data_IF_484194816320
#
_entry.id   IF_484194816320
#
_cell.length_a   1.000
_cell.length_b   1.000
_cell.length_c   1.000
_cell.angle_alpha   90.00
_cell.angle_beta   90.00
_cell.angle_gamma   90.00
#
_symmetry.space_group_name_H-M   'P 1'
#
loop_
_entity.id
_entity.type
_entity.pdbx_description
1 polymer ?
#
# COMPACT_ATOMS: atom_id res chain seq x y z
N UNK A 1 -9.93 16.44 -14.65
CA UNK A 1 -9.19 17.33 -14.00
C UNK A 1 -9.04 18.10 -12.92
N UNK A 2 -8.50 17.26 -12.25
CA UNK A 2 -8.30 18.48 -10.78
C UNK A 2 -7.34 19.49 -10.94
N UNK A 3 -7.39 20.18 -10.42
CA UNK A 3 -6.72 21.57 -10.24
C UNK A 3 -5.63 21.50 -8.98
N UNK A 4 -4.33 21.22 -9.16
CA UNK A 4 -3.54 21.15 -7.77
C UNK A 4 -3.68 22.33 -6.84
N UNK A 5 -3.12 22.14 -5.71
CA UNK A 5 -2.66 23.11 -4.67
C UNK A 5 -1.65 22.82 -3.80
N UNK A 6 -0.61 22.82 -3.79
CA UNK A 6 0.38 22.55 -3.14
C UNK A 6 -0.11 23.32 -2.00
N UNK A 7 0.75 22.32 -0.75
CA UNK A 7 0.19 22.11 0.77
C UNK A 7 1.32 23.96 1.32
N UNK A 8 0.82 24.75 2.31
CA UNK A 8 1.03 25.40 2.56
C UNK A 8 2.22 25.58 3.02
N UNK A 9 3.39 27.14 3.31
CA UNK A 9 4.45 26.61 4.12
C UNK A 9 5.06 25.80 5.75
N UNK A 10 3.35 26.43 5.95
CA UNK A 10 3.79 26.02 7.74
C UNK A 10 2.86 24.54 7.74
N UNK A 11 2.15 24.03 7.17
CA UNK A 11 2.01 22.54 6.81
C UNK A 11 3.23 21.52 6.75
N UNK A 12 4.45 22.47 6.04
CA UNK A 12 5.80 21.84 5.87
C UNK A 12 6.70 21.50 6.87
N UNK A 13 6.42 22.89 7.91
CA UNK A 13 7.19 22.89 9.69
C UNK A 13 6.94 22.08 10.10
N UNK A 14 5.71 21.70 9.92
CA UNK A 14 4.94 20.45 11.30
C UNK A 14 5.39 19.38 11.41
N UNK A 15 5.83 19.03 9.60
CA UNK A 15 6.05 17.62 9.11
C UNK A 15 7.35 17.36 8.87
N UNK A 16 8.53 18.94 9.08
CA UNK A 16 9.75 18.73 9.10
C UNK A 16 10.16 18.18 10.96
N UNK A 17 9.15 18.79 11.58
CA UNK A 17 10.06 19.20 13.43
C UNK A 17 9.67 17.39 13.62
N UNK A 18 8.13 17.02 13.04
CA UNK A 18 8.01 15.52 13.58
C UNK A 18 8.95 14.72 12.78
N UNK A 19 9.49 14.89 11.18
CA UNK A 19 10.90 14.10 11.12
C UNK A 19 12.28 14.03 11.94
N UNK A 20 12.06 14.91 12.20
CA UNK A 20 13.65 15.59 12.88
C UNK A 20 13.91 15.38 14.42
N UNK A 21 12.57 15.22 14.94
CA UNK A 21 12.31 14.61 16.40
C UNK A 21 12.03 13.65 16.98
N UNK A 22 11.93 12.71 15.54
CA UNK A 22 12.00 11.19 15.43
C UNK A 22 13.16 9.98 15.39
N UNK A 23 13.80 11.01 13.83
CA UNK A 23 15.31 10.25 13.60
C UNK A 23 16.04 10.51 14.54
N UNK A 24 16.21 11.55 15.78
CA UNK A 24 16.91 11.83 16.96
C UNK A 24 16.81 10.64 17.61
N UNK A 25 15.67 10.07 18.02
CA UNK A 25 14.93 9.19 19.51
C UNK A 25 15.17 7.80 18.84
N UNK A 26 15.12 7.73 17.38
CA UNK A 26 15.78 6.31 16.77
C UNK A 26 17.19 6.13 17.09
N UNK A 27 18.38 7.09 16.69
CA UNK A 27 19.57 7.07 16.93
C UNK A 27 19.89 6.77 18.56
N UNK A 28 19.15 7.33 19.35
CA UNK A 28 19.48 7.39 20.76
C UNK A 28 18.93 5.87 21.53
N UNK A 29 18.07 5.43 20.96
CA UNK A 29 17.95 3.87 21.31
C UNK A 29 18.20 2.82 20.83
N UNK A 30 19.20 2.82 19.86
CA UNK A 30 19.32 1.58 19.26
C UNK A 30 21.06 1.93 19.55
N UNK A 31 21.50 1.82 20.20
CA UNK A 31 23.16 1.75 20.65
C UNK A 31 24.14 1.59 19.49
N UNK A 32 24.51 2.47 18.82
CA UNK A 32 25.70 2.64 17.71
C UNK A 32 26.20 1.40 16.70
N UNK A 33 25.41 1.18 16.11
CA UNK A 33 25.45 0.46 14.79
C UNK A 33 24.84 1.58 13.91
N UNK A 34 26.12 1.99 13.31
CA UNK A 34 25.75 3.47 12.21
C UNK A 34 25.53 2.45 10.76
N UNK A 35 23.88 2.18 10.60
CA UNK A 35 23.83 1.88 9.85
C UNK A 35 23.63 3.49 8.89
N UNK A 36 24.32 3.13 7.40
CA UNK A 36 24.20 4.61 7.10
C UNK A 36 22.83 4.39 6.23
N UNK A 37 22.01 4.48 6.45
CA UNK A 37 21.08 4.44 5.98
C UNK A 37 20.72 6.01 5.47
N UNK A 38 20.40 6.18 4.18
CA UNK A 38 20.21 7.05 3.02
C UNK A 38 19.03 8.41 3.71
N UNK A 39 19.48 9.48 4.35
CA UNK A 39 18.33 10.41 4.55
C UNK A 39 17.74 10.69 3.63
N UNK A 40 16.57 9.80 3.00
CA UNK A 40 15.51 10.49 2.06
C UNK A 40 15.06 11.26 2.23
N UNK A 41 14.78 12.76 1.84
CA UNK A 41 14.04 13.48 1.59
C UNK A 41 12.52 13.41 1.52
N UNK A 42 11.57 13.96 1.95
CA UNK A 42 10.03 13.39 1.51
C UNK A 42 9.71 13.86 0.57
N UNK A 43 10.37 15.03 -0.23
CA UNK A 43 10.02 15.40 -1.61
C UNK A 43 10.22 14.47 -2.28
N UNK A 44 11.74 13.58 -2.03
CA UNK A 44 12.31 12.64 -2.99
C UNK A 44 11.62 11.27 -2.86
N UNK A 45 11.01 10.96 -1.77
CA UNK A 45 10.58 9.67 -1.47
C UNK A 45 8.87 9.66 -2.46
N UNK A 46 8.59 11.29 -2.46
CA UNK A 46 7.16 11.21 -2.90
C UNK A 46 7.42 10.88 -4.38
N UNK A 47 8.27 11.87 -5.39
CA UNK A 47 8.69 11.91 -6.75
C UNK A 47 8.80 10.38 -7.00
N UNK A 48 9.37 9.44 -6.33
CA UNK A 48 9.77 8.21 -6.43
C UNK A 48 8.50 7.10 -6.64
N UNK A 49 7.88 7.67 -5.42
CA UNK A 49 6.29 6.67 -5.54
C UNK A 49 6.02 6.92 -6.88
N UNK A 50 5.28 8.61 -7.11
CA UNK A 50 4.86 8.73 -8.42
C UNK A 50 5.29 8.37 -9.32
N UNK A 51 6.78 7.82 -9.42
CA UNK A 51 7.84 7.21 -10.86
C UNK A 51 7.48 5.67 -10.88
N UNK A 52 7.03 4.81 -9.16
CA UNK A 52 7.08 3.69 -9.32
C UNK A 52 8.53 3.39 -9.01
N UNK A 53 9.41 4.53 -9.00
CA UNK A 53 10.68 3.74 -8.70
C UNK A 53 11.06 4.03 -7.57
N UNK A 54 10.59 3.76 -6.27
CA UNK A 54 11.13 3.64 -5.01
C UNK A 54 11.44 2.28 -4.48
N UNK A 55 12.79 1.92 -4.24
CA UNK A 55 13.30 0.95 -4.05
C UNK A 55 12.59 1.16 -2.31
N UNK A 56 12.43 -0.08 -1.81
CA UNK A 56 11.50 -0.62 -0.42
C UNK A 56 12.98 -0.96 0.61
N UNK A 57 13.33 -1.34 -0.03
CA UNK A 57 14.54 -2.59 0.70
C UNK A 57 15.87 -1.72 1.10
N UNK A 58 15.89 -0.69 0.41
CA UNK A 58 17.10 0.35 0.79
C UNK A 58 16.44 1.13 2.10
N UNK A 59 15.30 1.60 2.50
CA UNK A 59 14.57 2.72 2.89
C UNK A 59 14.61 2.55 4.69
N UNK A 60 14.73 2.97 5.30
CA UNK A 60 15.16 2.63 6.93
C UNK A 60 13.68 2.87 7.29
N UNK A 61 13.07 2.21 8.69
CA UNK A 61 11.63 2.31 9.18
C UNK A 61 11.17 3.28 9.14
N UNK A 62 11.88 4.48 9.05
CA UNK A 62 11.04 5.62 9.49
C UNK A 62 10.62 6.08 8.01
N UNK A 63 11.40 5.85 7.25
CA UNK A 63 11.45 6.39 5.69
C UNK A 63 10.31 5.32 4.90
N UNK A 64 10.25 4.42 5.09
CA UNK A 64 9.35 2.93 4.96
C UNK A 64 7.55 3.83 5.80
N UNK A 65 7.50 4.08 6.59
CA UNK A 65 6.56 4.29 7.53
C UNK A 65 5.85 5.82 6.80
N UNK A 66 7.16 6.45 6.55
CA UNK A 66 6.84 8.27 5.74
C UNK A 66 5.94 7.98 4.28
N UNK A 67 6.84 6.82 3.36
CA UNK A 67 6.48 6.71 2.22
C UNK A 67 5.53 5.99 2.27
N UNK A 68 4.46 4.94 2.81
CA UNK A 68 3.61 4.08 3.54
C UNK A 68 2.51 5.33 3.54
N UNK A 69 2.59 6.30 4.02
CA UNK A 69 1.64 7.48 4.55
C UNK A 69 1.54 8.17 3.36
N UNK A 70 2.42 8.35 2.56
CA UNK A 70 2.51 9.43 1.30
C UNK A 70 1.33 8.17 0.22
N UNK A 71 2.06 6.66 0.24
CA UNK A 71 0.55 5.67 -0.36
C UNK A 71 -0.86 6.23 -0.05
N UNK A 72 -1.15 6.10 1.12
CA UNK A 72 -1.98 6.46 1.74
C UNK A 72 -2.88 7.37 0.79
N UNK A 73 -1.94 8.76 1.08
CA UNK A 73 -2.52 10.27 0.63
C UNK A 73 -2.82 10.03 -0.64
N UNK A 74 -2.03 9.13 -1.74
CA UNK A 74 -2.32 9.14 -2.75
C UNK A 74 -3.45 8.35 -3.47
N UNK A 75 -3.93 7.74 -2.44
CA UNK A 75 -4.57 6.34 -3.01
C UNK A 75 -6.29 6.68 -3.18
N UNK A 76 -6.94 6.12 -4.05
CA UNK A 76 -8.14 5.92 -4.24
C UNK A 76 -9.03 5.28 -3.13
N UNK A 77 -8.59 4.21 -2.49
CA UNK A 77 -9.00 3.40 -1.51
C UNK A 77 -8.39 3.08 -0.64
N UNK A 78 -8.14 3.33 0.61
CA UNK A 78 -7.30 2.41 1.68
C UNK A 78 -8.26 1.72 2.26
N UNK A 79 -7.89 0.26 2.47
CA UNK A 79 -8.96 -0.84 3.02
C UNK A 79 -8.58 -1.15 4.61
N UNK A 80 -7.38 -0.51 4.76
CA UNK A 80 -6.66 -0.51 6.10
C UNK A 80 -6.80 -1.81 6.29
N UNK A 81 -6.06 -2.70 7.37
CA UNK A 81 -6.35 -4.14 8.08
C UNK A 81 -7.51 -4.57 8.42
N UNK A 82 -8.28 -6.05 8.27
CA UNK A 82 -9.40 -6.71 8.41
C UNK A 82 -9.36 -6.68 9.75
N UNK A 83 -10.17 -7.28 10.40
CA UNK A 83 -10.48 -7.56 11.82
C UNK A 83 -10.82 -9.29 11.16
N UNK A 84 -9.85 -10.16 11.61
CA UNK A 84 -9.99 -11.39 11.37
C UNK A 84 -11.50 -12.18 11.50
N UNK A 85 -12.05 -12.45 10.70
CA UNK A 85 -12.98 -13.87 10.28
C UNK A 85 -11.91 -15.27 10.62
N UNK A 86 -12.28 -16.13 10.87
CA UNK A 86 -11.42 -17.12 11.71
C UNK A 86 -11.67 -17.82 10.59
N UNK A 87 -11.74 -18.20 9.24
CA UNK A 87 -11.69 -19.29 8.28
C UNK A 87 -10.13 -19.00 7.65
N UNK A 88 -9.42 -19.81 7.14
CA UNK A 88 -8.57 -19.92 5.85
C UNK A 88 -8.38 -19.32 4.57
N UNK A 89 -7.53 -18.65 4.22
CA UNK A 89 -7.49 -17.93 3.11
C UNK A 89 -7.33 -16.08 3.16
N UNK A 90 -7.25 -15.91 1.66
CA UNK A 90 -7.54 -14.50 1.39
C UNK A 90 -8.95 -14.06 2.04
N UNK A 91 -8.39 -12.76 3.06
CA UNK A 91 -9.59 -12.47 3.66
C UNK A 91 -9.95 -11.23 2.76
N UNK A 92 -11.97 -11.42 2.80
CA UNK A 92 -12.54 -10.24 2.07
C UNK A 92 -12.50 -8.72 2.46
N UNK A 93 -12.22 -8.36 1.93
CA UNK A 93 -12.26 -6.42 2.26
C UNK A 93 -13.23 -5.59 1.91
N UNK A 94 -13.82 -4.92 2.98
CA UNK A 94 -15.11 -3.29 2.18
C UNK A 94 -14.64 -2.11 3.13
N UNK A 95 -14.35 -1.75 1.83
CA UNK A 95 -14.13 0.20 2.51
C UNK A 95 -14.97 1.38 1.31
N UNK A 96 -15.71 1.74 1.73
CA UNK A 96 -16.36 2.72 1.28
C UNK A 96 -17.18 2.84 -0.21
N UNK A 97 -17.89 1.65 -0.14
CA UNK A 97 -18.70 0.99 -1.47
C UNK A 97 -17.74 0.30 -2.59
N UNK A 98 -16.38 0.41 -1.95
CA UNK A 98 -15.09 -0.85 -2.43
C UNK A 98 -15.64 -2.45 -1.70
N UNK A 99 -14.97 -3.37 -2.69
CA UNK A 99 -14.97 -4.07 -2.00
C UNK A 99 -14.19 -5.54 -2.61
N UNK A 100 -12.98 -6.00 -1.61
CA UNK A 100 -12.27 -7.05 -2.39
C UNK A 100 -12.54 -8.15 -1.78
N UNK A 101 -13.12 -9.39 -3.36
CA UNK A 101 -13.24 -10.32 -2.88
C UNK A 101 -12.56 -11.87 -3.66
N UNK A 102 -12.58 -12.91 -2.74
CA UNK A 102 -11.65 -14.00 -3.87
C UNK A 102 -12.80 -15.45 -3.97
N UNK A 103 -11.99 -16.07 -4.87
CA UNK A 103 -13.07 -16.95 -6.09
C UNK A 103 -12.39 -17.85 -6.30
N UNK A 104 -12.00 -18.90 -6.15
CA UNK A 104 -10.82 -20.31 -6.07
C UNK A 104 -11.47 -20.62 -7.57
N UNK A 105 -10.75 -21.10 -8.38
CA UNK A 105 -10.73 -20.94 -9.92
C UNK A 105 -11.31 -22.67 -9.89
N UNK A 106 -12.07 -22.62 -10.62
CA UNK A 106 -12.23 -24.29 -10.85
C UNK A 106 -12.27 -25.53 -12.20
N UNK A 107 -10.97 -24.63 -12.96
CA UNK A 107 -9.85 -25.41 -13.72
C UNK A 107 -9.09 -25.09 -13.06
N UNK A 108 -8.74 -24.95 -12.36
CA UNK A 108 -6.76 -25.34 -11.67
C UNK A 108 -7.45 -24.45 -10.26
N UNK A 109 -6.96 -25.40 -9.48
CA UNK A 109 -6.82 -25.20 -7.69
C UNK A 109 -5.62 -24.29 -7.40
N UNK A 110 -4.36 -24.49 -8.22
CA UNK A 110 -3.59 -23.10 -7.59
C UNK A 110 -3.65 -21.82 -7.94
N UNK A 111 -4.89 -21.48 -8.32
CA UNK A 111 -5.25 -20.11 -9.12
C UNK A 111 -6.65 -19.65 -8.44
N UNK A 112 -6.54 -18.39 -7.66
CA UNK A 112 -7.75 -18.07 -7.28
C UNK A 112 -7.96 -16.76 -8.31
N UNK A 113 -9.24 -16.52 -8.48
CA UNK A 113 -9.49 -14.87 -8.87
C UNK A 113 -9.60 -13.83 -7.63
N UNK A 114 -9.04 -12.95 -7.95
CA UNK A 114 -8.70 -11.78 -7.32
C UNK A 114 -9.73 -10.41 -7.95
N UNK A 115 -11.52 -10.49 -6.77
CA UNK A 115 -11.92 -9.74 -7.43
C UNK A 115 -12.28 -8.51 -6.73
N UNK A 116 -11.69 -7.23 -7.62
CA UNK A 116 -12.36 -5.79 -6.95
C UNK A 116 -13.55 -5.39 -7.70
N UNK A 117 -14.56 -4.83 -6.98
CA UNK A 117 -15.54 -4.05 -7.59
C UNK A 117 -15.94 -2.60 -6.36
N UNK A 118 -16.24 -1.44 -7.12
CA UNK A 118 -16.60 -0.24 -6.24
C UNK A 118 -17.96 0.51 -6.97
N UNK A 119 -18.52 0.93 -6.09
CA UNK A 119 -19.52 2.02 -7.14
C UNK A 119 -19.07 3.26 -7.79
N UNK A 120 -17.37 3.25 -7.59
CA UNK A 120 -16.78 4.57 -8.38
C UNK A 120 -15.87 4.12 -9.09
N UNK A 121 -15.88 2.51 -9.46
CA UNK A 121 -14.57 2.21 -10.35
C UNK A 121 -14.92 2.69 -11.55
N UNK A 122 -16.19 3.14 -12.42
CA UNK A 122 -16.14 3.78 -13.55
C UNK A 122 -15.54 4.87 -13.53
N UNK A 123 -15.37 5.96 -12.50
CA UNK A 123 -14.16 7.20 -12.67
C UNK A 123 -13.37 7.07 -12.24
N UNK A 124 -12.63 6.53 -11.32
CA UNK A 124 -11.64 5.82 -10.52
C UNK A 124 -11.12 5.12 -10.84
N UNK A 125 -10.96 4.23 -11.85
CA UNK A 125 -10.34 2.99 -12.16
C UNK A 125 -8.73 3.23 -11.92
N UNK A 126 -8.22 2.36 -10.94
CA UNK A 126 -7.09 1.99 -10.62
C UNK A 126 -6.62 1.34 -10.90
N UNK A 127 -5.03 1.33 -10.85
CA UNK A 127 -4.02 0.97 -11.87
C UNK A 127 -3.25 0.24 -11.30
N UNK A 128 -3.46 0.40 -9.71
CA UNK A 128 -2.41 -0.59 -9.11
C UNK A 128 -2.93 -1.07 -7.88
N UNK A 129 -2.96 -2.33 -7.27
CA UNK A 129 -3.40 -3.03 -5.86
C UNK A 129 -1.93 -2.91 -5.21
N UNK A 130 -1.47 -2.26 -3.98
CA UNK A 130 -0.37 -1.62 -3.32
C UNK A 130 -0.85 -2.78 -2.08
N UNK A 131 -0.11 -3.63 -0.95
CA UNK A 131 -0.18 -4.67 -0.38
C UNK A 131 0.86 -4.15 0.90
N UNK A 132 0.60 -4.06 1.99
CA UNK A 132 1.69 -4.18 2.67
C UNK A 132 1.63 -4.76 3.89
N UNK A 133 2.95 -5.63 4.09
CA UNK A 133 2.78 -6.80 5.53
C UNK A 133 3.00 -6.28 6.67
N UNK A 134 2.86 -6.98 7.64
CA UNK A 134 3.31 -6.81 8.31
C UNK A 134 4.68 -6.89 9.26
N UNK A 135 5.25 -7.51 8.39
CA UNK A 135 6.91 -7.57 8.15
C UNK A 135 8.23 -6.87 7.15
N UNK A 136 6.77 -5.61 7.10
CA UNK A 136 7.82 -4.66 6.37
C UNK A 136 7.67 -4.57 4.41
N UNK A 137 7.14 -5.93 4.31
CA UNK A 137 7.18 -6.55 2.73
C UNK A 137 5.85 -5.31 2.31
N UNK A 138 6.03 -5.32 0.77
CA UNK A 138 5.46 -4.29 0.37
C UNK A 138 5.36 -5.26 -0.95
N UNK A 139 4.27 -5.24 -1.61
CA UNK A 139 3.83 -5.73 -3.41
C UNK A 139 3.31 -4.46 -3.93
N UNK A 140 3.37 -3.99 -5.19
CA UNK A 140 3.03 -3.78 -6.42
C UNK A 140 2.60 -4.34 -7.56
N UNK A 141 1.59 -4.13 -6.86
CA UNK A 141 0.27 -5.27 -8.16
C UNK A 141 -0.09 -4.65 -9.41
N UNK A 142 -0.08 -4.54 -10.50
CA UNK A 142 -0.54 -3.83 -11.85
C UNK A 142 -1.94 -4.68 -11.93
N UNK A 143 -3.15 -3.68 -11.80
CA UNK A 143 -4.39 -3.99 -12.24
C UNK A 143 -4.71 -4.04 -13.74
N UNK A 144 -5.40 -4.52 -14.41
CA UNK A 144 -6.58 -3.98 -15.21
C UNK A 144 -7.03 -3.21 -15.17
N UNK A 145 -7.73 -2.77 -16.53
CA UNK A 145 -8.80 -2.01 -16.77
C UNK A 145 -10.00 -2.50 -16.14
N UNK A 146 -10.60 -1.51 -15.28
CA UNK A 146 -12.40 -2.40 -14.34
C UNK A 146 -13.36 -2.49 -15.86
N UNK A 147 -14.22 -3.52 -16.04
CA UNK A 147 -14.98 -3.80 -16.83
C UNK A 147 -16.09 -3.63 -16.36
N UNK A 148 -16.72 -2.78 -16.55
CA UNK A 148 -18.68 -2.26 -16.10
C UNK A 148 -18.59 -2.59 -14.38
N UNK A 149 -17.78 -2.08 -13.98
CA UNK A 149 -17.10 -1.81 -12.44
C UNK A 149 -16.72 -2.55 -11.43
N UNK A 150 -16.02 -3.62 -12.38
CA UNK A 150 -15.31 -4.94 -11.72
C UNK A 150 -14.07 -4.70 -12.59
N UNK A 151 -12.83 -4.95 -11.67
CA UNK A 151 -11.31 -5.35 -12.09
C UNK A 151 -11.46 -7.21 -11.71
N UNK A 152 -10.90 -7.77 -12.75
CA UNK A 152 -10.99 -9.53 -12.24
C UNK A 152 -9.23 -9.73 -12.45
N UNK A 153 -9.15 -10.37 -11.79
CA UNK A 153 -7.45 -11.07 -12.10
C UNK A 153 -7.09 -12.13 -11.52
N UNK A 154 -6.82 -13.01 -12.09
CA UNK A 154 -6.02 -14.09 -11.48
C UNK A 154 -4.58 -14.54 -11.24
N UNK A 155 -4.65 -15.16 -9.70
CA UNK A 155 -3.51 -15.17 -9.20
C UNK A 155 -2.78 -16.44 -8.40
N UNK A 156 -2.02 -16.62 -8.51
CA UNK A 156 -1.18 -18.21 -7.91
C UNK A 156 -1.45 -18.17 -6.84
N UNK A 157 -1.91 -19.71 -6.05
CA UNK A 157 -2.24 -19.73 -4.21
C UNK A 157 -0.83 -19.42 -3.71
N UNK A 158 0.47 -19.95 -4.62
CA UNK A 158 1.23 -19.63 -4.00
C UNK A 158 2.90 -18.62 -4.00
N UNK A 159 1.67 -17.36 -5.05
CA UNK A 159 2.30 -16.23 -5.14
C UNK A 159 2.34 -15.19 -3.52
N UNK A 160 3.40 -14.46 -3.52
CA UNK A 160 3.81 -13.45 -2.46
C UNK A 160 2.37 -12.29 -2.05
N UNK A 161 2.12 -12.51 -3.14
CA UNK A 161 0.76 -11.47 -3.12
C UNK A 161 -0.34 -12.12 -2.84
N UNK A 162 -0.81 -14.06 -3.06
CA UNK A 162 -1.54 -14.36 -2.12
C UNK A 162 -1.46 -14.62 -0.41
N UNK A 163 -0.43 -14.81 -0.75
CA UNK A 163 0.06 -14.46 1.24
C UNK A 163 -0.31 -13.44 1.78
N UNK A 164 0.34 -12.53 1.62
CA UNK A 164 0.04 -11.39 1.49
C UNK A 164 -1.56 -10.32 1.85
N UNK A 165 -2.40 -10.87 0.85
CA UNK A 165 -3.58 -10.52 0.96
C UNK A 165 -4.06 -12.04 1.70
N UNK A 166 -3.90 -12.82 2.89
CA UNK A 166 -4.76 -14.03 3.49
C UNK A 166 -4.28 -13.35 4.50
N UNK A 167 -3.40 -11.93 4.87
CA UNK A 167 -2.80 -11.85 5.93
C UNK A 167 -4.16 -10.71 6.97
N UNK A 168 -4.73 -11.16 7.63
CA UNK A 168 -5.67 -9.67 8.12
C UNK A 168 -5.20 -8.56 8.70
N UNK A 169 -3.80 -8.40 8.68
CA UNK A 169 -2.79 -7.73 9.48
C UNK A 169 -2.33 -6.71 8.34
N UNK A 170 -2.24 -7.55 6.93
CA UNK A 170 -2.03 -6.61 5.68
C UNK A 170 -2.99 -5.18 5.43
N UNK A 171 -2.09 -3.87 4.92
CA UNK A 171 -2.97 -3.02 4.67
C UNK A 171 -2.94 -2.99 3.58
N UNK A 172 -4.11 -2.65 2.12
CA UNK A 172 -4.26 -3.19 1.15
C UNK A 172 -5.09 -1.38 0.54
N UNK A 173 -4.09 -1.20 -0.43
CA UNK A 173 -4.54 0.12 -1.08
C UNK A 173 -4.77 0.22 -2.26
N UNK A 174 -5.68 0.87 -3.37
CA UNK A 174 -6.00 0.94 -4.57
C UNK A 174 -5.34 2.43 -4.93
N UNK A 175 -4.67 2.48 -5.87
CA UNK A 175 -4.01 3.69 -7.06
C UNK A 175 -4.40 3.99 -8.26
#
# INVERSE_FOLDING_TARGET
>A
MATFRPPKRNEEAGLREAFVAEDIRGELLLGGETFVTQAVSTGRLYQQILSDQLDWTDLSSGARRTAMEIERSLSVVDFGTAIAAADAGPVERRYRGYSITFRESQSDPNLTYLLISGTSMTTDNPANLIVFGMDERRISFPLPPSRRGVIQVLIDTSSELYDLLSEPSSVLILR
#
